data_IF_803044622621
#
_entry.id   IF_803044622621
#
_cell.length_a   1.000
_cell.length_b   1.000
_cell.length_c   1.000
_cell.angle_alpha   90.00
_cell.angle_beta   90.00
_cell.angle_gamma   90.00
#
_symmetry.space_group_name_H-M   'P 1'
#
loop_
_entity.id
_entity.type
_entity.pdbx_description
1 polymer ?
#
# COMPACT_ATOMS: atom_id res chain seq x y z
N UNK A 1 22.88 -34.15 -11.37
CA UNK A 1 22.50 -33.89 -10.02
C UNK A 1 23.07 -32.62 -9.37
N UNK A 2 21.74 -31.97 -9.09
CA UNK A 2 22.07 -31.03 -8.09
C UNK A 2 23.00 -31.20 -6.86
N UNK A 3 23.87 -29.84 -7.23
CA UNK A 3 24.37 -29.82 -5.46
C UNK A 3 23.95 -29.58 -4.72
N UNK A 4 24.62 -30.05 -3.06
CA UNK A 4 23.84 -29.67 -2.03
C UNK A 4 23.82 -27.80 -1.54
N UNK A 5 25.31 -27.00 -2.49
CA UNK A 5 24.94 -25.83 -2.47
C UNK A 5 23.94 -25.35 -3.05
N UNK A 6 23.63 -25.74 -4.42
CA UNK A 6 22.69 -24.81 -5.76
C UNK A 6 21.47 -25.45 -4.84
N UNK A 7 20.54 -26.13 -4.32
CA UNK A 7 19.96 -26.49 -3.72
C UNK A 7 19.67 -25.66 -1.77
N UNK A 8 20.77 -25.33 -1.34
CA UNK A 8 20.71 -23.80 -0.25
C UNK A 8 20.49 -22.71 -1.12
N UNK A 9 21.15 -22.49 -2.07
CA UNK A 9 20.75 -21.18 -2.78
C UNK A 9 19.83 -20.95 -3.12
N UNK A 10 18.74 -22.05 -3.88
CA UNK A 10 17.38 -21.82 -4.32
C UNK A 10 16.52 -21.96 -3.43
N UNK A 11 16.60 -22.44 -2.04
CA UNK A 11 15.71 -22.63 -0.89
C UNK A 11 15.76 -21.30 -0.37
N UNK A 12 17.13 -20.41 -0.25
CA UNK A 12 17.08 -19.01 0.68
C UNK A 12 16.23 -17.98 -0.39
N UNK A 13 16.61 -18.19 -1.92
CA UNK A 13 16.09 -17.22 -2.81
C UNK A 13 14.12 -17.51 -3.03
N UNK A 14 13.97 -18.69 -2.80
CA UNK A 14 12.69 -18.27 -2.38
C UNK A 14 12.08 -18.35 -0.74
N UNK A 15 12.83 -18.26 -0.12
CA UNK A 15 12.53 -17.24 1.34
C UNK A 15 12.66 -15.72 0.58
N UNK A 16 13.22 -15.17 -0.02
CA UNK A 16 13.27 -13.61 -0.52
C UNK A 16 11.72 -13.67 -1.40
N UNK A 17 11.65 -14.58 -2.05
CA UNK A 17 10.55 -14.41 -2.87
C UNK A 17 8.86 -14.86 -2.57
N UNK A 18 8.95 -15.82 -1.52
CA UNK A 18 7.91 -15.78 -0.38
C UNK A 18 7.06 -14.26 -0.58
N UNK A 19 7.70 -13.56 0.17
CA UNK A 19 6.88 -12.34 0.38
C UNK A 19 6.11 -11.43 -0.70
N UNK A 20 6.98 -11.72 -1.92
CA UNK A 20 6.08 -11.06 -3.11
C UNK A 20 4.76 -11.91 -3.76
N UNK A 21 4.82 -13.73 -3.69
CA UNK A 21 4.06 -14.82 -3.79
C UNK A 21 2.63 -14.25 -3.09
N UNK A 22 3.11 -13.74 -1.53
CA UNK A 22 1.98 -13.85 -0.87
C UNK A 22 1.09 -12.03 -1.16
N UNK A 23 1.97 -11.60 -1.38
CA UNK A 23 1.40 -10.04 -1.68
C UNK A 23 0.41 -10.37 -3.20
N UNK A 24 1.14 -10.81 -3.82
CA UNK A 24 0.83 -11.23 -5.37
C UNK A 24 -0.80 -12.28 -5.29
N UNK A 25 -1.00 -13.06 -4.36
CA UNK A 25 -2.03 -14.28 -3.76
C UNK A 25 -2.97 -12.94 -3.29
N UNK A 26 -2.47 -12.38 -2.47
CA UNK A 26 -4.05 -11.24 -1.76
C UNK A 26 -4.46 -10.65 -2.75
N UNK A 27 -3.90 -9.82 -3.60
CA UNK A 27 -3.97 -9.36 -4.32
C UNK A 27 -5.03 -9.56 -6.11
N UNK A 28 -4.45 -10.88 -6.47
CA UNK A 28 -5.40 -12.07 -7.15
C UNK A 28 -6.25 -12.61 -6.65
N UNK A 29 -6.54 -12.88 -5.38
CA UNK A 29 -7.53 -13.75 -4.86
C UNK A 29 -8.74 -13.18 -4.07
N UNK A 30 -8.92 -11.55 -4.80
CA UNK A 30 -9.99 -11.01 -4.60
C UNK A 30 -10.30 -10.56 -6.03
N UNK A 31 -11.87 -10.75 -5.67
CA UNK A 31 -12.48 -9.89 -7.20
C UNK A 31 -12.01 -8.56 -7.18
N UNK A 32 -11.88 -7.58 -6.29
CA UNK A 32 -11.30 -6.84 -6.66
C UNK A 32 -10.59 -6.38 -5.49
N UNK A 33 -9.36 -6.22 -6.43
CA UNK A 33 -8.32 -5.43 -4.90
C UNK A 33 -8.79 -4.20 -4.30
N UNK A 34 -8.89 -4.05 -3.04
CA UNK A 34 -9.40 -3.11 -2.16
C UNK A 34 -8.10 -1.94 -2.31
N UNK A 35 -8.47 -0.77 -2.79
CA UNK A 35 -7.03 0.30 -2.83
C UNK A 35 -6.48 0.48 -1.70
N UNK A 36 -7.69 0.19 -0.26
CA UNK A 36 -7.00 0.53 1.08
C UNK A 36 -5.80 -0.27 1.43
N UNK A 37 -5.19 -1.41 0.93
CA UNK A 37 -4.72 -2.61 1.29
C UNK A 37 -3.44 -2.50 0.43
N UNK A 38 -3.22 -1.85 -0.75
CA UNK A 38 -2.17 -1.37 -1.74
C UNK A 38 -0.95 -1.06 -0.56
N UNK A 39 -1.56 -0.05 -0.23
CA UNK A 39 -0.26 0.87 0.66
C UNK A 39 0.40 -0.68 1.92
N UNK A 40 -0.29 -0.86 2.66
CA UNK A 40 0.06 -1.41 3.62
C UNK A 40 0.52 -3.12 3.26
N UNK A 41 0.09 -3.53 2.18
CA UNK A 41 0.90 -4.57 1.65
C UNK A 41 2.45 -4.65 0.83
N UNK A 42 2.30 -3.52 0.19
CA UNK A 42 3.62 -3.11 -0.34
C UNK A 42 4.97 -2.74 1.06
N UNK A 43 3.99 -1.81 2.38
CA UNK A 43 4.67 -2.07 3.52
C UNK A 43 5.72 -3.46 4.35
N UNK A 44 4.11 -4.03 4.07
CA UNK A 44 4.25 -5.14 4.57
C UNK A 44 5.48 -6.10 3.48
N UNK A 45 5.61 -6.14 2.77
CA UNK A 45 6.21 -7.10 1.83
C UNK A 45 7.61 -6.17 1.94
N UNK A 46 8.06 -4.82 1.98
CA UNK A 46 9.41 -4.56 2.33
C UNK A 46 9.84 -5.01 3.57
N UNK A 47 8.92 -4.92 4.20
CA UNK A 47 9.30 -4.84 6.38
C UNK A 47 9.50 -6.38 6.26
N UNK A 48 8.98 -7.59 5.33
CA UNK A 48 9.81 -8.85 5.55
C UNK A 48 10.29 -8.82 4.63
N UNK A 49 10.76 -8.43 3.90
CA UNK A 49 12.24 -8.62 3.20
C UNK A 49 13.69 -7.97 3.88
N UNK A 50 13.47 -6.82 4.80
CA UNK A 50 14.21 -6.72 5.40
C UNK A 50 14.48 -7.56 6.72
N UNK A 51 13.66 -8.31 7.03
CA UNK A 51 13.74 -9.29 8.17
C UNK A 51 14.97 -10.31 7.88
N UNK A 52 14.97 -10.73 6.67
CA UNK A 52 16.00 -11.86 6.35
C UNK A 52 17.19 -11.52 6.77
N UNK A 53 18.19 -12.22 6.59
CA UNK A 53 19.70 -12.08 6.65
C UNK A 53 19.88 -13.31 6.48
N UNK A 54 21.22 -13.34 5.30
CA UNK A 54 21.67 -14.49 4.41
C UNK A 54 23.48 -13.93 4.48
N UNK A 55 24.04 -14.68 4.19
CA UNK A 55 25.56 -15.06 4.90
C UNK A 55 25.91 -15.70 2.92
N UNK A 56 25.43 -15.99 2.46
CA UNK A 56 25.19 -16.13 0.65
C UNK A 56 25.45 -14.88 0.00
N UNK A 57 26.74 -14.87 -0.88
CA UNK A 57 27.09 -13.38 -1.51
C UNK A 57 25.77 -13.66 -2.77
N UNK A 58 25.43 -14.49 -3.41
CA UNK A 58 24.88 -14.50 -4.57
C UNK A 58 23.12 -13.98 -3.64
N UNK A 59 22.96 -14.40 -2.62
CA UNK A 59 21.26 -14.23 -2.28
C UNK A 59 21.56 -12.52 -1.75
N UNK A 60 22.62 -12.44 -0.92
CA UNK A 60 22.82 -10.86 -0.34
C UNK A 60 22.43 -9.83 -1.86
N UNK A 61 23.32 -10.26 -2.96
CA UNK A 61 22.95 -9.23 -4.10
C UNK A 61 21.40 -9.04 -4.51
N UNK A 62 20.71 -10.13 -4.74
CA UNK A 62 19.34 -10.20 -4.87
C UNK A 62 18.54 -9.94 -3.90
N UNK A 63 18.94 -10.16 -2.88
CA UNK A 63 18.30 -8.85 -1.16
C UNK A 63 18.37 -7.80 -1.77
N UNK A 64 19.90 -6.89 -1.90
CA UNK A 64 19.67 -6.14 -2.25
C UNK A 64 18.82 -5.16 -3.56
N UNK A 65 18.62 -5.76 -4.54
CA UNK A 65 18.13 -5.50 -5.79
C UNK A 65 16.49 -5.59 -5.62
N UNK A 66 16.11 -6.56 -4.94
CA UNK A 66 14.48 -6.44 -4.56
C UNK A 66 13.86 -5.58 -4.17
N UNK A 67 14.31 -5.11 -3.08
CA UNK A 67 13.47 -3.42 -1.99
C UNK A 67 14.20 -2.54 -3.18
N UNK A 68 15.04 -2.55 -3.46
CA UNK A 68 15.06 -1.31 -4.63
C UNK A 68 14.18 -1.40 -5.75
N UNK A 69 13.77 -2.16 -6.72
CA UNK A 69 13.31 -2.24 -7.62
C UNK A 69 11.71 -2.17 -7.43
N UNK A 70 11.29 -2.82 -6.02
CA UNK A 70 9.94 -2.24 -5.20
C UNK A 70 9.92 -1.38 -5.02
N UNK A 71 11.06 -0.36 -4.24
CA UNK A 71 10.79 1.05 -4.53
C UNK A 71 10.60 1.88 -5.64
N UNK A 72 11.34 1.62 -6.39
CA UNK A 72 11.21 1.95 -7.77
C UNK A 72 10.01 2.01 -8.12
N UNK A 73 8.88 0.73 -8.57
CA UNK A 73 7.88 0.70 -8.69
C UNK A 73 7.08 1.13 -8.22
N UNK A 74 6.94 1.26 -6.74
CA UNK A 74 5.99 1.13 -5.64
C UNK A 74 6.34 2.24 -4.89
N UNK A 75 7.39 2.95 -4.80
CA UNK A 75 7.19 3.85 -3.36
C UNK A 75 6.62 5.25 -3.88
N UNK A 76 6.11 5.74 -5.16
CA UNK A 76 5.50 6.80 -5.08
C UNK A 76 3.46 6.35 -5.10
N UNK A 77 3.92 5.02 -4.38
CA UNK A 77 2.13 4.70 -4.22
C UNK A 77 1.62 5.38 -3.05
N UNK A 78 2.30 6.40 -1.95
CA UNK A 78 1.83 6.80 -1.03
C UNK A 78 1.42 7.82 -1.10
N UNK A 79 1.89 8.51 -2.79
CA UNK A 79 1.51 9.74 -2.95
C UNK A 79 0.40 10.18 -3.69
N UNK A 80 -0.08 8.77 -4.25
CA UNK A 80 -1.37 8.19 -5.43
C UNK A 80 -2.64 8.84 -4.14
N UNK A 81 -3.43 9.96 -4.46
CA UNK A 81 -3.87 10.49 -2.87
C UNK A 81 -5.09 9.56 -3.22
N UNK A 82 -5.33 8.88 -4.57
CA UNK A 82 -7.05 8.31 -4.11
C UNK A 82 -6.96 6.52 -2.97
N UNK A 83 -5.29 6.12 -3.24
CA UNK A 83 -4.87 4.67 -2.35
C UNK A 83 -4.70 5.25 -0.86
N UNK A 84 -3.87 6.62 -0.89
CA UNK A 84 -3.69 7.26 0.49
C UNK A 84 -5.43 7.29 0.95
N UNK A 85 -6.21 8.04 0.32
CA UNK A 85 -7.52 8.32 0.95
C UNK A 85 -8.39 7.46 1.26
N UNK A 86 -7.97 6.30 0.38
CA UNK A 86 -8.76 4.75 0.65
C UNK A 86 -8.03 4.18 1.84
N UNK A 87 -7.02 4.62 2.09
CA UNK A 87 -6.12 3.45 2.76
C UNK A 87 -6.42 4.36 4.44
N UNK A 88 -6.29 5.63 4.48
CA UNK A 88 -6.92 6.37 5.45
C UNK A 88 -8.36 6.13 6.23
N UNK A 89 -9.72 6.14 5.24
CA UNK A 89 -10.54 5.97 5.70
C UNK A 89 -10.84 4.61 6.30
N UNK A 90 -9.78 3.28 5.64
CA UNK A 90 -9.65 2.54 5.82
C UNK A 90 -9.41 2.13 7.58
N UNK A 91 -10.62 1.83 8.58
CA UNK A 91 -10.35 1.47 10.25
C UNK A 91 -8.78 0.85 10.41
N UNK A 92 -8.82 -0.35 10.02
CA UNK A 92 -7.52 -0.78 10.11
C UNK A 92 -6.57 -0.59 9.75
N UNK A 93 -6.49 0.44 9.17
CA UNK A 93 -5.14 0.84 8.23
C UNK A 93 -4.50 1.95 8.84
N UNK A 94 -5.46 3.06 9.41
CA UNK A 94 -4.98 4.18 10.09
C UNK A 94 -3.80 5.00 10.01
N UNK A 95 -2.50 4.98 10.71
CA UNK A 95 -1.04 5.17 10.57
C UNK A 95 -0.45 4.44 10.27
N UNK A 96 -0.17 3.57 10.78
CA UNK A 96 0.68 1.88 11.07
C UNK A 96 1.79 2.24 9.47
N UNK A 97 1.31 2.48 8.52
CA UNK A 97 1.80 1.68 6.86
C UNK A 97 2.23 2.80 6.62
N UNK A 98 2.32 4.30 6.40
CA UNK A 98 2.49 5.13 5.29
C UNK A 98 4.27 5.57 6.45
N UNK A 99 5.36 5.58 4.99
CA UNK A 99 6.34 5.88 5.32
C UNK A 99 7.03 7.14 5.51
N UNK A 100 6.53 7.94 5.33
CA UNK A 100 6.53 9.64 5.21
C UNK A 100 5.41 10.19 6.14
N UNK A 101 5.87 10.77 7.49
CA UNK A 101 4.54 11.52 8.18
C UNK A 101 4.18 12.91 7.16
N UNK A 102 4.56 13.42 6.43
CA UNK A 102 4.71 14.22 5.79
C UNK A 102 3.43 14.24 4.51
N UNK A 103 3.66 13.08 4.33
CA UNK A 103 2.77 12.64 3.11
C UNK A 103 0.94 12.30 3.88
N UNK A 104 0.70 11.74 4.96
CA UNK A 104 -0.18 11.49 5.46
C UNK A 104 -0.48 13.03 5.97
N UNK A 105 0.27 13.33 6.23
CA UNK A 105 -0.60 15.00 6.97
C UNK A 105 -1.10 15.66 5.34
N UNK A 106 -0.62 15.86 4.49
CA UNK A 106 -0.79 16.40 3.20
C UNK A 106 -2.13 15.59 2.80
N UNK A 107 -2.58 14.83 2.70
CA UNK A 107 -3.39 13.70 2.43
C UNK A 107 -4.45 13.55 3.01
N UNK A 108 -4.61 13.65 4.72
CA UNK A 108 -5.63 13.90 5.40
C UNK A 108 -5.77 15.32 5.27
N UNK A 109 -4.74 16.53 5.22
CA UNK A 109 -5.55 17.61 4.39
C UNK A 109 -6.71 18.00 3.50
N UNK A 110 -6.20 17.01 2.55
CA UNK A 110 -7.13 16.92 1.43
C UNK A 110 -8.49 16.57 1.40
N UNK A 111 -8.41 15.38 2.44
CA UNK A 111 -9.91 14.30 2.74
C UNK A 111 -10.44 15.97 3.43
N UNK A 112 -10.08 16.30 4.66
CA UNK A 112 -10.67 17.07 5.31
C UNK A 112 -11.21 18.60 4.54
N UNK A 113 -10.83 18.72 3.81
CA UNK A 113 -11.17 19.70 2.55
C UNK A 113 -12.08 19.13 1.64
N UNK A 114 -12.02 18.26 0.89
CA UNK A 114 -13.21 17.50 0.31
C UNK A 114 -14.37 17.06 0.93
N UNK A 115 -14.07 16.50 2.59
CA UNK A 115 -15.14 16.72 2.98
C UNK A 115 -15.99 17.64 3.66
N UNK A 116 -15.18 18.71 4.14
CA UNK A 116 -15.95 20.46 4.08
C UNK A 116 -16.87 21.10 3.13
N UNK A 117 -16.04 20.42 2.40
CA UNK A 117 -16.59 21.36 0.33
C UNK A 117 -18.10 20.03 0.13
N UNK A 118 -18.19 19.07 0.56
CA UNK A 118 -19.11 18.10 0.11
C UNK A 118 -20.34 18.57 1.20
N UNK A 119 -19.88 19.05 2.29
CA UNK A 119 -21.00 19.22 3.63
C UNK A 119 -21.15 20.75 3.31
N UNK A 120 -20.63 21.75 2.65
CA UNK A 120 -21.06 22.98 2.23
C UNK A 120 -22.19 23.14 0.99
N UNK A 121 -22.09 21.96 0.44
CA UNK A 121 -22.52 21.79 -1.40
C UNK A 121 -23.79 20.88 -1.09
N UNK A 122 -23.77 20.17 0.66
CA UNK A 122 -25.32 19.75 1.07
C UNK A 122 -26.57 20.74 1.20
N UNK A 123 -25.63 21.90 2.15
CA UNK A 123 -26.14 22.62 2.79
C UNK A 123 -27.01 23.68 2.26
N UNK A 124 -26.27 23.80 0.02
CA UNK A 124 -27.22 24.48 -0.24
C UNK A 124 -28.07 23.33 -1.52
N UNK A 125 -28.27 22.37 -1.32
CA UNK A 125 -29.44 21.77 -1.55
C UNK A 125 -30.39 21.70 -0.92
N UNK A 126 -30.42 21.63 0.74
CA UNK A 126 -31.96 21.84 1.08
C UNK A 126 -32.51 22.76 1.07
N UNK A 127 -31.93 23.65 0.85
CA UNK A 127 -32.18 25.48 0.69
C UNK A 127 -33.17 24.93 -0.59
N UNK A 128 -32.98 24.32 -1.76
CA UNK A 128 -33.64 24.47 -2.72
C UNK A 128 -35.17 24.08 -2.84
N UNK A 129 -35.04 22.64 -1.78
CA UNK A 129 -36.26 21.60 -2.06
C UNK A 129 -37.11 22.12 -1.28
N UNK A 130 -37.02 23.16 -0.06
CA UNK A 130 -37.97 23.73 0.93
C UNK A 130 -38.83 24.90 0.08
N UNK A 131 -38.44 25.38 -1.41
CA UNK A 131 -39.09 26.06 -1.70
C UNK A 131 -39.97 25.70 -2.51
N UNK A 132 -39.95 24.74 -3.38
CA UNK A 132 -40.75 24.11 -4.19
C UNK A 132 -41.63 23.04 -3.81
N UNK A 133 -42.08 23.01 -2.43
CA UNK A 133 -42.97 22.58 -1.60
C UNK A 133 -43.96 23.17 -1.28
N UNK A 134 -44.00 25.01 -1.02
CA UNK A 134 -44.68 25.90 -1.32
C UNK A 134 -45.64 26.76 -2.59
N UNK A 135 -45.17 25.62 -3.46
CA UNK A 135 -46.46 26.09 -4.90
C UNK A 135 -47.32 24.94 -5.08
#
# INVERSE_FOLDING_TARGET
MLTSLELNIASSLLNILRPLEAATKETSGDKYCTGSKVIPLVRCMICKLKTFTTDEPLVMEVQKLVPKEINKQMGAIEQVSSLAIATILDRRFKKLHFEDPLNFGGQLSTIIKTFFQSFSSFDSTTQQNSRKASQ
#
